data_IF_406329825544
#
_entry.id   IF_406329825544
#
_cell.length_a   1.000
_cell.length_b   1.000
_cell.length_c   1.000
_cell.angle_alpha   90.00
_cell.angle_beta   90.00
_cell.angle_gamma   90.00
#
_symmetry.space_group_name_H-M   'P 1'
#
loop_
_entity.id
_entity.type
_entity.pdbx_description
1 polymer ?
#
# COMPACT_ATOMS: atom_id res chain seq x y z
N UNK A 1 6.51 29.56 -22.33
CA UNK A 1 5.92 28.25 -21.14
C UNK A 1 6.87 28.11 -20.49
N UNK A 2 6.97 28.18 -19.43
CA UNK A 2 8.11 27.99 -18.64
C UNK A 2 8.26 26.55 -17.88
N UNK A 3 8.61 25.61 -18.91
CA UNK A 3 9.19 24.15 -18.29
C UNK A 3 8.97 23.94 -16.76
N UNK A 4 7.99 23.76 -16.06
CA UNK A 4 8.51 23.55 -14.55
C UNK A 4 9.46 22.59 -14.66
N UNK A 5 10.47 22.50 -14.04
CA UNK A 5 11.75 21.20 -13.82
C UNK A 5 10.87 21.18 -12.93
N UNK A 6 10.97 19.58 -12.87
CA UNK A 6 10.41 18.70 -11.60
C UNK A 6 11.24 18.85 -10.51
N UNK A 7 10.92 19.00 -9.18
CA UNK A 7 11.47 18.93 -7.84
C UNK A 7 12.73 18.05 -7.86
N UNK A 8 13.91 18.47 -7.81
CA UNK A 8 14.83 17.65 -7.35
C UNK A 8 14.76 16.97 -6.22
N UNK A 9 15.32 15.55 -6.33
CA UNK A 9 15.20 14.57 -5.55
C UNK A 9 16.08 15.50 -4.00
N UNK A 10 15.33 15.32 -3.05
CA UNK A 10 16.06 16.12 -1.58
C UNK A 10 17.62 14.74 -1.69
N UNK A 11 18.59 15.24 -0.67
CA UNK A 11 19.94 14.85 -0.64
C UNK A 11 19.51 13.20 0.18
N UNK A 12 20.38 12.26 0.06
CA UNK A 12 20.21 11.10 0.91
C UNK A 12 20.10 11.41 2.34
N UNK A 13 20.91 12.24 2.57
CA UNK A 13 21.07 12.78 3.95
C UNK A 13 19.51 12.92 4.70
N UNK A 14 19.29 13.18 4.18
CA UNK A 14 17.42 13.25 4.20
C UNK A 14 16.84 12.15 5.05
N UNK A 15 17.04 10.92 4.37
CA UNK A 15 16.88 9.92 4.47
C UNK A 15 17.24 9.17 6.11
N UNK A 16 17.89 9.95 6.75
CA UNK A 16 17.85 9.89 7.76
C UNK A 16 17.40 10.61 9.12
N UNK A 17 16.91 12.01 8.65
CA UNK A 17 16.35 13.13 9.06
C UNK A 17 14.88 12.21 10.03
N UNK A 18 15.22 12.75 11.26
CA UNK A 18 13.76 12.63 11.84
C UNK A 18 12.72 13.48 11.62
N UNK A 19 11.69 12.63 11.62
CA UNK A 19 9.93 13.55 11.45
C UNK A 19 10.35 14.80 12.50
N UNK A 20 9.41 15.57 12.10
CA UNK A 20 9.16 16.91 12.89
C UNK A 20 8.26 16.89 13.71
N UNK A 21 8.90 17.82 15.45
CA UNK A 21 8.27 17.25 15.79
C UNK A 21 6.67 17.58 16.18
N UNK A 22 6.03 18.07 15.61
CA UNK A 22 4.68 18.48 15.43
C UNK A 22 3.46 16.93 14.21
N UNK A 23 4.73 16.19 13.83
CA UNK A 23 4.07 15.20 12.97
C UNK A 23 4.36 13.93 13.90
N UNK A 24 5.25 13.88 14.80
CA UNK A 24 5.74 13.16 15.70
C UNK A 24 4.65 13.08 17.01
N UNK A 25 4.00 14.28 17.12
CA UNK A 25 3.12 14.72 17.91
C UNK A 25 1.53 14.28 17.89
N UNK A 26 1.13 14.38 16.64
CA UNK A 26 0.27 14.23 15.68
C UNK A 26 -0.42 12.48 15.39
N UNK A 27 0.94 11.78 15.05
CA UNK A 27 1.39 10.68 15.09
C UNK A 27 1.26 9.67 16.61
N UNK A 28 1.24 10.26 17.48
CA UNK A 28 1.41 10.17 19.27
C UNK A 28 -0.36 10.00 19.60
N UNK A 29 -1.02 10.93 19.00
CA UNK A 29 -2.03 11.37 19.38
C UNK A 29 -2.97 10.27 18.78
N UNK A 30 -2.80 9.95 17.49
CA UNK A 30 -3.85 8.81 16.91
C UNK A 30 -3.20 7.70 17.03
N UNK A 31 -2.32 7.07 17.73
CA UNK A 31 -2.03 5.87 18.30
C UNK A 31 -3.27 5.24 18.94
N UNK A 32 -4.58 5.98 19.44
CA UNK A 32 -5.36 5.11 20.21
C UNK A 32 -6.92 5.80 20.05
N UNK A 33 -6.58 6.43 19.02
CA UNK A 33 -7.91 7.91 18.61
C UNK A 33 -9.11 6.94 17.88
N UNK A 34 -9.99 6.94 18.42
CA UNK A 34 -11.27 6.77 17.79
C UNK A 34 -11.47 6.71 15.87
N UNK A 35 -11.24 6.26 14.87
CA UNK A 35 -11.67 6.20 13.24
C UNK A 35 -12.65 7.38 13.34
N UNK A 36 -13.73 7.51 13.89
CA UNK A 36 -14.41 8.88 13.78
C UNK A 36 -14.45 10.05 14.52
N UNK A 37 -12.77 10.23 14.82
CA UNK A 37 -12.66 11.62 15.94
C UNK A 37 -12.77 12.76 14.30
N UNK A 38 -13.41 14.13 15.14
CA UNK A 38 -13.40 15.18 14.14
C UNK A 38 -12.52 15.46 13.47
N UNK A 39 -11.17 15.57 13.84
CA UNK A 39 -9.75 15.98 13.11
C UNK A 39 -9.80 14.75 11.94
N UNK A 40 -9.91 13.80 11.56
CA UNK A 40 -9.68 12.81 11.33
C UNK A 40 -10.88 12.89 9.84
N UNK A 41 -10.49 12.83 8.46
CA UNK A 41 -10.61 13.53 6.81
C UNK A 41 -11.24 11.66 6.62
N UNK A 42 -12.48 11.43 6.68
CA UNK A 42 -13.34 10.29 6.07
C UNK A 42 -14.37 11.35 4.87
N UNK A 43 -13.16 10.64 3.83
CA UNK A 43 -13.77 11.10 2.12
C UNK A 43 -15.10 10.07 1.82
N UNK A 44 -15.59 9.18 2.60
CA UNK A 44 -16.86 8.80 2.31
C UNK A 44 -17.85 9.48 2.63
N UNK A 45 -17.73 9.76 3.85
CA UNK A 45 -18.42 10.56 4.72
C UNK A 45 -18.81 12.19 5.10
N UNK A 46 -17.80 12.92 3.88
CA UNK A 46 -17.74 14.42 3.80
C UNK A 46 -19.50 14.93 4.39
N UNK A 47 -19.31 15.55 5.46
CA UNK A 47 -20.28 16.30 5.43
C UNK A 47 -20.71 17.37 4.28
N UNK A 48 -21.54 17.34 4.20
CA UNK A 48 -21.91 18.71 2.87
C UNK A 48 -21.57 20.32 3.02
N UNK A 49 -21.14 20.18 3.94
CA UNK A 49 -21.29 22.09 4.45
C UNK A 49 -19.52 21.54 5.13
N UNK A 50 -18.32 21.17 4.67
CA UNK A 50 -17.11 21.12 5.66
C UNK A 50 -16.17 22.27 5.09
N UNK A 51 -16.72 23.32 6.02
CA UNK A 51 -15.66 24.40 6.09
C UNK A 51 -15.89 25.30 7.19
N UNK A 52 -14.63 24.98 7.86
CA UNK A 52 -14.32 26.12 9.01
C UNK A 52 -12.81 25.83 9.52
N UNK A 53 -12.41 24.92 9.26
CA UNK A 53 -10.90 24.01 9.94
C UNK A 53 -10.26 23.44 9.15
N UNK A 54 -9.13 23.57 8.09
CA UNK A 54 -8.32 22.87 6.78
C UNK A 54 -8.56 21.66 6.78
N UNK A 55 -8.53 20.73 5.68
CA UNK A 55 -7.60 21.18 4.82
C UNK A 55 -8.97 21.80 3.66
N UNK A 56 -8.84 22.52 2.78
CA UNK A 56 -9.21 22.73 1.62
C UNK A 56 -9.56 21.43 0.96
N UNK A 57 -10.73 20.69 -0.01
CA UNK A 57 -10.41 19.80 -0.81
C UNK A 57 -11.10 20.23 -1.73
N UNK A 58 -10.11 19.61 -3.14
CA UNK A 58 -10.55 19.89 -4.49
C UNK A 58 -10.96 18.10 -5.05
N UNK A 59 -11.36 18.50 -5.61
CA UNK A 59 -12.51 17.54 -6.22
C UNK A 59 -12.11 17.40 -7.97
N UNK A 60 -11.89 15.69 -8.06
CA UNK A 60 -11.69 15.56 -9.86
C UNK A 60 -11.33 14.25 -9.59
N UNK A 61 -12.10 13.94 -11.29
CA UNK A 61 -12.86 12.20 -11.12
C UNK A 61 -11.75 11.71 -12.05
N UNK A 62 -11.77 10.01 -12.33
CA UNK A 62 -11.31 9.38 -12.95
C UNK A 62 -12.54 9.06 -13.71
N UNK A 63 -12.80 8.56 -15.20
CA UNK A 63 -13.85 8.28 -15.96
C UNK A 63 -14.60 6.63 -15.53
N UNK A 64 -15.66 6.36 -15.55
CA UNK A 64 -16.07 5.01 -15.46
C UNK A 64 -15.61 4.16 -16.59
N UNK A 65 -15.11 4.72 -17.79
CA UNK A 65 -14.47 3.58 -18.72
C UNK A 65 -13.27 3.81 -18.68
N UNK A 66 -12.55 4.69 -18.67
CA UNK A 66 -11.26 4.92 -17.97
C UNK A 66 -10.88 3.83 -16.86
N UNK A 67 -11.08 3.70 -15.76
CA UNK A 67 -11.23 2.84 -14.53
C UNK A 67 -11.84 1.69 -14.80
N UNK A 68 -13.23 1.08 -15.75
CA UNK A 68 -13.10 -0.07 -16.15
C UNK A 68 -12.06 -1.01 -17.11
N UNK A 69 -11.65 0.34 -18.61
CA UNK A 69 -10.29 -0.44 -18.80
C UNK A 69 -9.16 -0.33 -18.03
N UNK A 70 -9.11 0.19 -17.27
CA UNK A 70 -7.68 -0.50 -16.38
C UNK A 70 -7.84 -1.97 -15.30
N UNK A 71 -9.26 -1.99 -15.01
CA UNK A 71 -9.28 -2.92 -14.33
C UNK A 71 -9.77 -4.52 -15.10
N UNK A 72 -9.96 -4.47 -16.28
CA UNK A 72 -9.66 -5.18 -17.12
C UNK A 72 -8.38 -5.88 -17.43
N UNK A 73 -7.30 -4.86 -16.64
CA UNK A 73 -5.96 -5.92 -17.40
C UNK A 73 -5.33 -6.54 -15.84
N UNK A 74 -6.45 -6.62 -14.95
CA UNK A 74 -6.39 -7.88 -13.76
C UNK A 74 -7.37 -8.83 -13.76
N UNK A 75 -8.26 -8.82 -14.45
CA UNK A 75 -9.27 -9.71 -13.99
C UNK A 75 -10.09 -9.56 -16.03
N UNK A 76 -10.53 -10.75 -16.38
CA UNK A 76 -10.89 -11.24 -17.12
C UNK A 76 -12.40 -11.05 -17.45
N UNK A 77 -12.93 -11.62 -15.56
CA UNK A 77 -14.51 -11.01 -15.24
C UNK A 77 -15.04 -9.90 -15.64
N UNK A 78 -15.56 -9.39 -16.68
CA UNK A 78 -16.06 -8.36 -16.75
C UNK A 78 -17.19 -7.82 -16.23
N UNK A 79 -17.84 -8.64 -15.32
CA UNK A 79 -18.79 -7.89 -14.41
C UNK A 79 -18.09 -7.17 -13.27
N UNK A 80 -16.95 -7.85 -12.27
CA UNK A 80 -15.96 -7.69 -11.85
C UNK A 80 -14.81 -6.62 -12.08
N UNK A 81 -15.23 -5.98 -13.30
CA UNK A 81 -14.03 -5.00 -14.07
C UNK A 81 -14.90 -3.47 -13.81
N UNK A 82 -16.44 -3.70 -14.30
CA UNK A 82 -17.27 -2.93 -15.01
C UNK A 82 -17.25 -1.78 -13.89
N UNK A 83 -17.60 -0.55 -14.21
CA UNK A 83 -17.48 0.66 -13.31
C UNK A 83 -18.27 1.65 -13.79
N UNK A 84 -19.76 1.70 -13.18
CA UNK A 84 -20.96 2.53 -13.68
C UNK A 84 -20.55 4.11 -13.46
N UNK A 85 -20.14 4.31 -12.77
CA UNK A 85 -20.15 6.13 -12.33
C UNK A 85 -18.38 6.55 -12.39
N UNK A 86 -18.31 7.76 -12.93
CA UNK A 86 -17.08 7.94 -12.36
C UNK A 86 -16.25 8.37 -10.79
N UNK A 87 -15.18 7.44 -10.64
CA UNK A 87 -14.61 7.92 -9.68
C UNK A 87 -13.90 8.72 -9.14
N UNK A 88 -14.20 9.28 -7.89
CA UNK A 88 -14.14 11.19 -6.96
C UNK A 88 -12.79 10.67 -6.68
N UNK A 89 -11.96 11.69 -7.02
CA UNK A 89 -10.38 12.08 -6.09
C UNK A 89 -9.93 13.26 -6.09
N UNK A 90 -10.24 12.99 -4.32
CA UNK A 90 -10.27 14.37 -3.55
C UNK A 90 -8.32 14.82 -3.29
N UNK A 91 -8.31 16.00 -3.73
CA UNK A 91 -7.15 16.36 -3.40
C UNK A 91 -6.85 17.37 -2.28
N UNK A 92 -5.99 16.91 -1.00
CA UNK A 92 -6.10 17.74 -0.08
C UNK A 92 -5.00 18.64 0.05
N UNK A 93 -5.77 20.10 0.19
CA UNK A 93 -4.71 21.10 0.14
C UNK A 93 -3.92 21.93 0.60
N UNK A 94 -3.96 21.12 2.54
CA UNK A 94 -2.67 21.42 3.19
C UNK A 94 -1.51 20.50 3.07
N UNK A 95 -1.51 19.64 2.20
CA UNK A 95 -0.60 18.63 1.74
C UNK A 95 -0.87 18.25 0.00
N UNK A 96 0.29 19.41 -0.24
CA UNK A 96 0.06 19.57 -2.39
C UNK A 96 0.66 18.13 -2.88
N UNK A 97 -0.21 17.84 -4.01
CA UNK A 97 -0.10 16.70 -4.49
C UNK A 97 -0.37 15.67 -3.86
N UNK A 98 -0.90 15.75 -2.77
CA UNK A 98 -1.33 14.05 -1.79
C UNK A 98 -2.73 14.58 -2.68
N UNK A 99 -2.87 12.75 -3.37
CA UNK A 99 -4.91 12.45 -3.42
C UNK A 99 -5.50 11.56 -3.00
N UNK A 100 -6.50 11.23 -2.25
CA UNK A 100 -7.25 9.99 -1.89
C UNK A 100 -8.15 10.04 -2.47
N UNK A 101 -8.29 8.68 -3.28
CA UNK A 101 -9.42 8.10 -3.93
C UNK A 101 -10.26 6.88 -2.88
N UNK A 102 -11.51 6.81 -2.32
CA UNK A 102 -12.36 6.39 -1.77
C UNK A 102 -12.67 5.02 -2.79
N UNK A 103 -12.61 3.74 -2.03
CA UNK A 103 -13.25 2.68 -2.78
C UNK A 103 -13.02 2.58 -4.34
N UNK A 104 -11.83 2.74 -4.48
CA UNK A 104 -10.85 2.39 -6.00
C UNK A 104 -11.47 1.14 -6.46
N UNK A 105 -10.87 0.37 -5.89
CA UNK A 105 -11.11 -0.91 -6.17
C UNK A 105 -12.79 -1.50 -5.57
N UNK A 106 -12.80 -2.15 -6.51
CA UNK A 106 -13.96 -3.53 -6.07
C UNK A 106 -14.06 -4.46 -5.55
N UNK A 107 -14.77 -5.25 -4.76
CA UNK A 107 -14.64 -6.49 -3.85
C UNK A 107 -14.12 -7.54 -4.30
N UNK A 108 -14.24 -7.86 -5.57
CA UNK A 108 -13.72 -9.12 -6.40
C UNK A 108 -12.48 -8.61 -6.95
N UNK A 109 -12.51 -7.16 -7.80
CA UNK A 109 -11.00 -7.24 -8.04
C UNK A 109 -9.94 -7.06 -6.35
N UNK A 110 -10.57 -6.47 -5.43
CA UNK A 110 -9.37 -6.73 -4.03
C UNK A 110 -8.99 -7.96 -4.03
N UNK A 111 -10.00 -8.90 -3.97
CA UNK A 111 -9.89 -10.66 -3.78
C UNK A 111 -8.65 -10.85 -4.93
N UNK A 112 -8.92 -10.64 -5.80
CA UNK A 112 -7.91 -10.91 -7.24
C UNK A 112 -6.41 -10.57 -7.05
N UNK A 113 -6.18 -9.26 -6.48
CA UNK A 113 -5.27 -8.52 -6.27
C UNK A 113 -4.55 -9.34 -5.08
N UNK A 114 -5.29 -9.59 -4.39
CA UNK A 114 -4.67 -10.03 -2.95
C UNK A 114 -4.27 -11.55 -3.17
N UNK A 115 -5.16 -12.46 -4.04
CA UNK A 115 -4.42 -13.35 -4.59
C UNK A 115 -3.26 -13.72 -5.19
N UNK A 116 -3.23 -12.43 -6.03
CA UNK A 116 -2.17 -12.17 -6.73
C UNK A 116 -0.41 -11.82 -5.61
N UNK A 117 -0.62 -11.01 -4.53
CA UNK A 117 -0.17 -10.69 -4.13
C UNK A 117 0.28 -11.72 -2.71
N UNK A 118 -0.41 -12.54 -2.10
CA UNK A 118 -0.31 -13.42 -1.33
C UNK A 118 -0.08 -14.78 -1.49
N UNK A 119 -0.50 -15.28 -2.72
CA UNK A 119 -0.57 -16.76 -3.28
C UNK A 119 0.59 -16.72 -4.85
N UNK A 120 0.49 -15.84 -5.18
CA UNK A 120 1.45 -15.77 -6.25
C UNK A 120 3.22 -15.02 -6.13
N UNK A 121 2.64 -14.10 -5.35
CA UNK A 121 4.12 -13.30 -5.61
C UNK A 121 5.31 -13.68 -4.21
N UNK A 122 4.35 -13.92 -2.98
CA UNK A 122 4.98 -14.02 -1.39
C UNK A 122 5.58 -15.32 -2.04
N UNK A 123 5.05 -16.62 -2.51
CA UNK A 123 5.71 -17.45 -2.98
C UNK A 123 7.30 -17.66 -3.93
N UNK A 124 7.04 -16.65 -4.70
CA UNK A 124 7.76 -16.55 -6.13
C UNK A 124 9.25 -15.71 -5.18
N UNK A 125 10.47 -16.99 -5.38
CA UNK A 125 12.00 -16.99 -5.13
C UNK A 125 12.70 -15.30 -5.59
N UNK A 126 12.09 -14.80 -6.55
CA UNK A 126 12.53 -13.49 -7.02
C UNK A 126 12.13 -12.43 -5.95
N UNK A 127 10.94 -12.84 -5.23
CA UNK A 127 10.45 -11.89 -4.20
C UNK A 127 11.03 -11.54 -2.91
N UNK A 128 11.46 -10.86 -2.39
CA UNK A 128 12.31 -11.02 -0.84
C UNK A 128 11.04 -10.10 0.22
N UNK A 129 11.68 -10.76 1.52
CA UNK A 129 10.98 -10.80 2.55
C UNK A 129 11.48 -10.02 4.14
N UNK A 130 11.00 -9.85 5.00
CA UNK A 130 11.57 -9.66 6.29
C UNK A 130 12.13 -10.89 7.05
N UNK A 131 12.01 -11.69 6.57
CA UNK A 131 12.16 -13.64 6.84
C UNK A 131 13.61 -13.59 6.12
N UNK A 132 13.67 -13.36 4.64
CA UNK A 132 15.22 -13.73 3.76
C UNK A 132 16.23 -13.22 4.41
N UNK A 133 16.44 -12.55 5.96
CA UNK A 133 17.96 -12.26 6.57
C UNK A 133 18.02 -13.31 7.79
N UNK A 134 17.11 -14.56 7.97
CA UNK A 134 16.94 -15.19 8.93
C UNK A 134 16.66 -16.50 8.87
N UNK A 135 15.69 -17.03 7.71
CA UNK A 135 15.57 -18.08 7.25
C UNK A 135 16.24 -18.60 5.81
N UNK A 136 16.05 -19.71 5.55
CA UNK A 136 16.16 -19.93 4.06
C UNK A 136 14.19 -20.40 3.76
N UNK A 137 13.88 -19.85 3.05
CA UNK A 137 12.68 -19.83 2.50
C UNK A 137 12.55 -20.55 1.14
N UNK A 138 12.40 -21.81 0.67
CA UNK A 138 12.55 -22.25 -0.51
C UNK A 138 11.06 -21.89 -1.08
N UNK A 139 10.64 -22.11 -2.33
CA UNK A 139 9.65 -21.81 -3.20
C UNK A 139 8.59 -23.20 -2.65
N UNK A 140 7.51 -23.36 -2.49
CA UNK A 140 6.35 -24.47 -2.05
C UNK A 140 6.52 -25.63 -3.02
N UNK A 141 6.65 -26.75 -2.54
CA UNK A 141 6.53 -27.72 -3.15
C UNK A 141 5.39 -27.19 -5.25
N UNK A 142 5.76 -28.41 -6.23
CA UNK A 142 5.02 -28.10 -7.27
C UNK A 142 3.80 -28.54 -7.37
N UNK A 143 3.59 -29.36 -6.34
CA UNK A 143 2.20 -29.63 -6.20
C UNK A 143 1.44 -28.98 -5.41
N UNK A 144 2.18 -28.32 -4.31
CA UNK A 144 1.36 -26.55 -3.84
C UNK A 144 1.78 -25.39 -4.62
N UNK A 145 0.71 -24.69 -4.62
CA UNK A 145 0.94 -23.22 -5.38
C UNK A 145 1.56 -22.65 -4.57
N UNK A 146 1.81 -22.16 -3.44
CA UNK A 146 1.61 -20.99 -2.36
C UNK A 146 2.17 -21.41 -0.71
N UNK A 147 2.72 -20.81 -0.34
CA UNK A 147 2.87 -21.23 1.15
C UNK A 147 1.30 -20.89 2.06
N UNK A 148 0.22 -20.31 1.61
CA UNK A 148 -0.84 -20.74 2.07
C UNK A 148 -1.45 -21.99 1.45
N UNK A 149 -1.50 -22.66 0.82
CA UNK A 149 -1.78 -23.48 0.34
C UNK A 149 -0.94 -24.98 1.11
N UNK A 150 0.37 -24.53 1.76
CA UNK A 150 1.24 -25.00 2.43
C UNK A 150 1.01 -25.79 3.76
N UNK A 151 1.07 -26.89 4.09
CA UNK A 151 1.02 -27.46 5.81
C UNK A 151 1.25 -25.95 6.56
N UNK A 152 0.70 -26.17 7.72
CA UNK A 152 0.48 -25.10 8.30
C UNK A 152 2.02 -25.16 9.72
N UNK A 153 2.63 -26.34 9.56
CA UNK A 153 3.44 -27.37 10.23
C UNK A 153 4.59 -27.70 9.48
N UNK A 154 4.53 -26.98 8.52
CA UNK A 154 5.94 -26.92 7.42
C UNK A 154 6.82 -26.23 7.81
N UNK A 155 7.95 -26.24 8.40
CA UNK A 155 8.63 -25.52 8.53
C UNK A 155 10.25 -24.57 7.89
N UNK A 156 10.54 -23.44 7.97
CA UNK A 156 11.82 -22.73 7.48
C UNK A 156 12.93 -23.56 8.12
N UNK A 157 13.83 -23.34 7.68
CA UNK A 157 15.00 -23.51 8.28
C UNK A 157 15.68 -22.62 8.94
N UNK A 158 16.00 -21.89 9.69
CA UNK A 158 17.04 -21.09 10.61
C UNK A 158 18.48 -20.70 9.99
N UNK A 159 19.18 -20.21 9.41
CA UNK A 159 20.31 -19.99 8.70
C UNK A 159 21.04 -19.99 10.40
N UNK A 160 20.42 -19.64 11.04
CA UNK A 160 22.21 -19.48 12.31
C UNK A 160 22.07 -20.81 13.02
N UNK A 161 22.78 -21.64 13.44
CA UNK A 161 23.29 -23.13 14.01
C UNK A 161 21.95 -22.52 15.35
N UNK A 162 22.16 -22.13 16.04
CA UNK A 162 21.48 -21.72 16.79
C UNK A 162 19.62 -21.43 17.38
N UNK A 163 19.11 -21.50 15.77
CA UNK A 163 18.05 -20.66 15.93
C UNK A 163 17.03 -21.80 15.57
N UNK A 164 15.92 -21.37 16.32
CA UNK A 164 14.83 -22.33 16.21
C UNK A 164 13.90 -22.19 14.42
N UNK A 165 13.70 -23.32 14.03
CA UNK A 165 13.07 -23.36 12.60
C UNK A 165 11.63 -22.13 12.58
N UNK A 166 11.29 -21.82 11.28
CA UNK A 166 10.06 -21.35 11.75
C UNK A 166 8.98 -21.66 11.23
N UNK A 167 7.68 -22.42 11.31
CA UNK A 167 6.73 -22.85 10.81
C UNK A 167 5.86 -21.85 9.93
N UNK A 168 5.02 -22.26 9.07
CA UNK A 168 4.21 -21.80 7.87
C UNK A 168 3.13 -20.83 8.92
N UNK A 169 2.40 -21.79 9.21
CA UNK A 169 1.63 -21.00 10.32
C UNK A 169 2.08 -19.64 10.68
N UNK A 170 3.82 -19.83 12.03
CA UNK A 170 4.26 -18.58 12.50
C UNK A 170 4.80 -17.69 11.98
N UNK A 171 4.59 -17.97 10.70
CA UNK A 171 5.31 -17.08 9.08
C UNK A 171 4.00 -16.01 9.27
N UNK A 172 3.01 -17.05 8.58
CA UNK A 172 1.90 -16.12 7.86
C UNK A 172 1.61 -14.81 9.03
N UNK A 173 1.09 -15.79 10.00
CA UNK A 173 0.52 -15.33 11.56
C UNK A 173 1.12 -14.48 12.21
N UNK A 174 2.37 -14.11 12.13
CA UNK A 174 3.32 -13.43 13.49
C UNK A 174 4.17 -12.41 13.01
N UNK A 175 5.36 -13.15 11.94
CA UNK A 175 6.43 -12.84 11.40
C UNK A 175 6.94 -11.77 10.09
N UNK A 176 5.58 -12.06 9.63
CA UNK A 176 5.80 -11.40 7.82
C UNK A 176 5.49 -9.93 8.42
N UNK A 177 5.85 -9.38 7.62
CA UNK A 177 5.87 -7.86 7.35
C UNK A 177 6.00 -7.29 6.08
N UNK A 178 6.70 -7.51 5.31
CA UNK A 178 7.47 -6.80 4.23
C UNK A 178 7.56 -7.75 3.10
N UNK A 179 7.03 -7.38 1.87
CA UNK A 179 7.77 -7.99 0.68
C UNK A 179 7.71 -7.17 -0.35
N UNK A 180 8.76 -7.04 -0.82
CA UNK A 180 9.40 -6.59 -2.21
C UNK A 180 9.36 -7.06 -3.91
N UNK A 181 8.53 -6.48 -4.27
CA UNK A 181 7.83 -6.81 -5.40
C UNK A 181 8.88 -5.99 -6.91
N UNK A 182 9.61 -7.03 -7.44
CA UNK A 182 10.29 -6.05 -8.81
C UNK A 182 11.70 -6.13 -8.47
N UNK A 183 12.02 -4.53 -8.72
CA UNK A 183 13.49 -3.83 -7.92
C UNK A 183 13.40 -4.33 -6.49
N UNK A 184 14.60 -4.77 -6.31
CA UNK A 184 14.96 -5.21 -4.58
C UNK A 184 15.95 -4.03 -4.01
N UNK A 185 15.17 -3.01 -3.11
CA UNK A 185 15.71 -2.21 -2.33
C UNK A 185 16.53 -2.67 -1.70
N UNK A 186 17.53 -2.03 -1.52
CA UNK A 186 18.86 -2.50 -1.04
C UNK A 186 18.40 -1.81 0.33
N UNK A 187 17.72 -2.22 1.59
CA UNK A 187 17.63 -1.73 2.80
C UNK A 187 19.15 -1.23 3.53
N UNK A 188 20.36 -1.38 3.57
CA UNK A 188 21.38 -1.10 4.13
C UNK A 188 22.03 0.18 3.01
N UNK A 189 22.02 0.50 1.92
CA UNK A 189 22.41 1.27 1.12
C UNK A 189 21.48 2.25 0.69
N UNK A 190 20.27 2.17 1.30
CA UNK A 190 19.28 2.90 1.00
C UNK A 190 18.70 3.30 -0.53
N UNK A 191 19.42 2.55 -1.49
CA UNK A 191 18.98 2.56 -2.63
C UNK A 191 18.29 1.24 -3.81
N UNK A 192 17.67 1.68 -4.85
CA UNK A 192 17.57 0.39 -5.78
C UNK A 192 19.02 -0.15 -6.73
N UNK A 193 19.05 -1.44 -6.84
CA UNK A 193 20.19 -1.42 -8.06
C UNK A 193 20.21 -0.82 -9.49
N UNK A 194 21.03 -0.65 -9.74
CA UNK A 194 20.84 0.75 -10.73
C UNK A 194 19.97 -0.18 -12.35
N UNK A 195 20.45 -1.45 -12.04
CA UNK A 195 20.73 -2.14 -13.81
C UNK A 195 19.10 -2.38 -13.75
N UNK A 196 18.50 -2.58 -14.99
CA UNK A 196 17.31 -2.71 -15.36
C UNK A 196 16.68 -4.09 -15.54
N UNK A 197 18.15 -4.51 -16.30
CA UNK A 197 18.11 -5.97 -16.54
C UNK A 197 17.81 -6.59 -15.02
N UNK A 198 17.73 -6.75 -13.88
CA UNK A 198 17.14 -7.34 -12.57
C UNK A 198 16.00 -7.49 -12.26
N UNK A 199 15.52 -6.91 -12.90
CA UNK A 199 13.53 -6.86 -12.69
C UNK A 199 13.19 -8.39 -13.47
N UNK A 200 12.40 -8.50 -12.84
CA UNK A 200 11.41 -9.79 -13.95
C UNK A 200 10.87 -9.19 -14.81
N UNK A 201 10.44 -9.66 -16.01
CA UNK A 201 9.48 -9.21 -17.43
C UNK A 201 8.57 -9.05 -16.72
N UNK A 202 8.09 -7.37 -16.92
CA UNK A 202 6.94 -6.85 -16.34
C UNK A 202 6.28 -7.18 -15.03
N UNK A 203 6.96 -6.67 -14.02
CA UNK A 203 6.14 -6.12 -13.17
C UNK A 203 4.69 -5.29 -13.74
N UNK A 204 3.92 -5.04 -13.96
CA UNK A 204 2.70 -4.64 -14.00
C UNK A 204 2.67 -3.36 -14.70
N UNK A 205 2.33 -3.68 -16.13
CA UNK A 205 2.37 -2.34 -17.23
C UNK A 205 1.53 -1.45 -16.67
N UNK A 206 0.97 -0.55 -15.77
CA UNK A 206 -0.32 0.13 -15.48
C UNK A 206 -0.09 1.44 -15.56
N UNK A 207 1.22 1.87 -15.45
CA UNK A 207 1.66 3.43 -15.36
C UNK A 207 2.47 3.78 -16.93
N UNK A 208 3.21 3.00 -17.95
CA UNK A 208 3.67 3.48 -18.60
C UNK A 208 3.23 4.02 -19.90
N UNK A 209 2.30 5.36 -19.96
CA UNK A 209 1.80 5.67 -20.69
C UNK A 209 2.39 7.25 -21.04
N UNK A 210 3.37 7.47 -22.21
CA UNK A 210 4.01 8.33 -22.36
C UNK A 210 3.91 9.71 -21.75
N UNK A 211 5.13 10.33 -21.27
CA UNK A 211 5.55 11.50 -20.94
C UNK A 211 5.41 11.97 -19.91
N UNK A 212 4.98 10.96 -18.59
CA UNK A 212 4.65 12.08 -17.59
C UNK A 212 5.68 11.60 -16.72
N UNK A 213 6.65 12.94 -16.22
CA UNK A 213 7.82 12.88 -15.27
C UNK A 213 7.14 13.15 -14.24
N UNK A 214 5.96 12.35 -13.61
CA UNK A 214 5.87 12.38 -12.40
C UNK A 214 6.06 10.82 -11.71
N UNK A 215 7.19 10.39 -10.78
CA UNK A 215 7.19 9.79 -10.27
C UNK A 215 6.25 9.80 -9.04
N UNK A 216 5.40 8.86 -9.03
CA UNK A 216 4.05 8.91 -7.91
C UNK A 216 4.60 7.46 -7.06
N UNK A 217 4.05 8.30 -5.75
CA UNK A 217 3.51 6.81 -4.99
C UNK A 217 2.09 6.49 -5.07
N UNK A 218 1.64 4.84 -5.20
CA UNK A 218 0.61 4.95 -5.00
C UNK A 218 0.49 3.81 -3.52
N UNK A 219 -0.83 3.90 -2.60
CA UNK A 219 -0.55 3.15 -1.79
C UNK A 219 -2.25 3.08 -1.82
N UNK A 220 -2.36 1.34 -1.90
CA UNK A 220 -3.41 0.80 -2.01
C UNK A 220 -3.82 -0.08 -0.81
N UNK A 221 -5.35 0.16 0.07
CA UNK A 221 -5.13 -0.50 1.07
C UNK A 221 -6.51 -2.27 1.12
N UNK A 222 -6.09 -2.79 1.81
CA UNK A 222 -6.72 -4.34 1.92
C UNK A 222 -7.19 -4.22 3.58
N UNK A 223 -7.94 -4.86 3.69
CA UNK A 223 -8.70 -5.17 5.09
C UNK A 223 -8.54 -4.26 6.38
N UNK A 224 -8.66 -4.54 7.44
CA UNK A 224 -8.49 -3.81 8.38
C UNK A 224 -8.84 -2.17 8.42
N UNK A 225 -9.15 -1.12 8.29
CA UNK A 225 -9.51 0.08 8.32
C UNK A 225 -8.47 0.58 8.87
N UNK A 226 -7.70 1.48 8.90
CA UNK A 226 -6.61 2.53 9.28
C UNK A 226 -6.38 3.87 9.75
N UNK A 227 -6.45 4.86 10.59
CA UNK A 227 -5.70 5.83 9.93
C UNK A 227 -4.56 6.48 9.52
N UNK A 228 -4.04 6.89 8.65
CA UNK A 228 -2.83 7.34 7.86
C UNK A 228 -2.78 9.10 8.30
N UNK A 229 -1.44 9.45 8.15
CA UNK A 229 -0.83 10.58 8.36
C UNK A 229 -0.07 11.27 7.45
N UNK A 230 -0.14 12.04 7.01
CA UNK A 230 0.77 12.81 6.03
C UNK A 230 1.48 13.84 6.29
N UNK A 231 2.42 14.97 6.36
CA UNK A 231 2.56 16.18 6.71
C UNK A 231 3.85 16.77 5.61
N UNK A 232 3.80 18.19 5.33
CA UNK A 232 5.03 18.29 4.34
C UNK A 232 5.53 19.72 5.38
N UNK A 233 7.13 19.97 5.61
CA UNK A 233 7.34 20.80 5.75
C UNK A 233 6.94 21.31 7.24
N UNK A 234 6.94 22.28 7.73
CA UNK A 234 6.47 22.96 9.17
C UNK A 234 5.24 22.76 9.81
N UNK A 235 3.85 22.65 8.38
CA UNK A 235 2.60 22.81 8.77
C UNK A 235 1.91 21.49 9.53
N UNK A 236 1.07 21.58 10.14
CA UNK A 236 0.03 20.50 10.64
C UNK A 236 0.07 19.60 9.21
N UNK A 237 0.15 18.15 9.82
CA UNK A 237 -0.28 16.91 9.14
C UNK A 237 -1.51 16.88 9.03
N UNK A 238 -1.69 16.10 8.27
CA UNK A 238 -3.31 15.63 7.69
C UNK A 238 -3.43 14.31 8.57
N UNK A 239 -4.64 14.14 8.55
CA UNK A 239 -4.67 12.61 9.24
C UNK A 239 -5.70 12.43 8.25
N UNK A 240 -5.90 10.90 7.91
CA UNK A 240 -6.89 10.34 6.68
C UNK A 240 -7.59 9.33 7.36
N UNK A 241 -8.82 8.91 7.20
CA UNK A 241 -9.29 7.47 7.42
C UNK A 241 -9.53 6.59 6.09
N UNK A 242 -8.40 5.71 6.26
CA UNK A 242 -8.46 4.65 5.29
C UNK A 242 -9.03 3.30 4.64
N UNK A 243 -9.86 2.74 4.29
CA UNK A 243 -10.40 1.63 4.04
C UNK A 243 -10.31 0.55 2.91
N UNK A 244 -11.13 -0.77 3.06
CA UNK A 244 -10.06 -1.39 2.05
C UNK A 244 -10.49 -1.45 0.49
N UNK A 245 -9.67 -0.89 -0.59
CA UNK A 245 -9.80 -0.29 -1.14
C UNK A 245 -9.87 0.89 -1.76
N UNK A 246 -9.25 1.43 -1.15
CA UNK A 246 -9.06 3.19 -0.98
C UNK A 246 -7.11 3.35 -1.41
N UNK A 247 -7.42 3.96 -2.38
CA UNK A 247 -6.09 4.36 -2.52
C UNK A 247 -5.80 5.86 -2.20
N UNK A 248 -4.38 5.83 -1.85
CA UNK A 248 -3.32 7.12 -1.54
C UNK A 248 -2.42 7.37 -3.05
N UNK A 249 -2.43 8.58 -2.85
CA UNK A 249 -1.46 9.01 -4.34
C UNK A 249 -0.37 10.17 -3.51
N UNK A 250 0.71 9.90 -3.91
CA UNK A 250 1.84 11.02 -3.30
C UNK A 250 2.29 11.45 -4.43
N UNK A 251 2.06 12.46 -4.76
CA UNK A 251 3.09 13.14 -6.04
C UNK A 251 3.34 14.64 -6.04
N UNK A 252 4.46 14.85 -6.88
CA UNK A 252 4.96 16.48 -6.25
C UNK A 252 5.44 16.57 -5.26
N UNK A 253 5.20 17.75 -4.14
CA UNK A 253 5.44 17.80 -2.82
C UNK A 253 4.90 16.69 -1.66
N UNK A 254 4.16 16.25 -1.68
CA UNK A 254 4.07 15.20 -1.05
C UNK A 254 4.27 13.86 -1.31
N UNK A 255 5.38 13.58 -2.67
CA UNK A 255 5.92 12.40 -2.12
C UNK A 255 7.41 12.15 -1.19
N UNK A 256 7.86 13.48 -0.95
CA UNK A 256 8.91 13.88 0.30
C UNK A 256 7.99 13.99 1.63
N UNK A 257 6.52 14.25 1.78
CA UNK A 257 5.67 14.00 2.78
C UNK A 257 6.50 12.80 4.41
N UNK A 258 6.81 13.71 4.86
CA UNK A 258 5.71 12.77 6.33
C UNK A 258 5.14 11.23 6.68
N UNK A 259 4.98 10.43 6.52
CA UNK A 259 3.52 9.67 6.74
C UNK A 259 3.70 8.43 7.66
N UNK A 260 3.05 8.42 8.64
CA UNK A 260 2.65 7.15 9.27
C UNK A 260 1.48 6.45 9.12
N UNK A 261 0.75 5.03 9.46
CA UNK A 261 -0.40 4.52 9.94
C UNK A 261 -0.05 4.63 11.63
N UNK A 262 -1.05 5.20 12.52
CA UNK A 262 -0.31 5.23 13.48
C UNK A 262 -1.46 4.30 14.69
N UNK A 263 -3.01 3.38 13.87
CA UNK A 263 -3.69 3.15 14.07
C UNK A 263 -4.01 2.03 12.95
N UNK A 264 -4.18 0.55 13.14
CA UNK A 264 -5.19 -0.43 12.16
C UNK A 264 -6.30 -1.06 13.26
N UNK A 265 -7.74 -0.32 12.64
CA UNK A 265 -8.38 -1.04 13.65
C UNK A 265 -9.15 -2.17 13.17
N UNK A 266 -8.91 -3.12 14.44
CA UNK A 266 -8.99 -4.24 14.66
C UNK A 266 -10.47 -4.49 14.49
N UNK A 267 -11.04 -5.42 13.78
CA UNK A 267 -12.67 -5.36 13.27
C UNK A 267 -13.43 -4.99 12.48
N UNK A 268 -12.39 -4.31 11.78
CA UNK A 268 -13.18 -3.24 10.61
C UNK A 268 -13.06 -3.88 9.02
N UNK A 269 -12.73 -5.38 9.18
CA UNK A 269 -12.17 -5.85 8.13
C UNK A 269 -13.87 -5.84 7.25
N UNK A 270 -13.71 -6.06 5.81
CA UNK A 270 -15.14 -5.93 5.42
C UNK A 270 -15.53 -7.31 5.66
N UNK A 271 -16.94 -7.99 6.07
CA UNK A 271 -17.61 -9.24 5.94
C UNK A 271 -17.14 -9.70 4.95
N UNK A 272 -17.27 -9.30 3.84
CA UNK A 272 -16.67 -10.31 2.15
C UNK A 272 -15.46 -11.05 2.61
N UNK A 273 -14.45 -10.28 3.36
CA UNK A 273 -13.07 -10.47 3.23
C UNK A 273 -12.68 -11.19 4.73
N UNK A 274 -13.74 -11.06 5.84
CA UNK A 274 -12.98 -11.53 6.98
C UNK A 274 -12.80 -13.16 6.73
N UNK A 275 -13.65 -14.20 6.55
CA UNK A 275 -13.12 -15.22 6.22
C UNK A 275 -12.08 -15.81 5.42
N UNK A 276 -12.16 -14.59 4.42
CA UNK A 276 -11.05 -14.87 3.44
C UNK A 276 -9.27 -15.01 4.21
N UNK A 277 -8.56 -16.30 3.19
CA UNK A 277 -8.64 -17.02 2.72
C UNK A 277 -8.99 -17.97 2.88
N UNK A 278 -9.79 -19.07 1.77
CA UNK A 278 -10.51 -20.60 2.10
C UNK A 278 -9.41 -21.35 2.51
N UNK A 279 -8.41 -21.28 2.05
CA UNK A 279 -6.73 -22.05 2.20
C UNK A 279 -6.29 -21.57 3.76
N UNK A 280 -6.99 -20.88 4.35
CA UNK A 280 -7.09 -20.13 5.96
C UNK A 280 -7.38 -19.35 6.32
N UNK A 281 -9.04 -19.81 6.63
CA UNK A 281 -9.85 -18.67 6.95
C UNK A 281 -10.04 -18.27 8.08
N UNK A 282 -10.37 -16.38 8.54
CA UNK A 282 -10.11 -15.44 8.94
C UNK A 282 -8.85 -14.74 9.00
N UNK A 283 -7.95 -15.35 8.09
CA UNK A 283 -6.78 -14.63 8.16
C UNK A 283 -6.62 -13.41 7.76
N UNK A 284 -7.81 -12.64 7.13
CA UNK A 284 -7.99 -11.79 6.95
C UNK A 284 -8.47 -10.15 7.97
N UNK A 285 -9.49 -11.07 8.53
CA UNK A 285 -10.41 -10.51 10.38
C UNK A 285 -9.67 -9.35 10.80
N UNK A 286 -8.24 -10.32 11.10
CA UNK A 286 -7.72 -9.38 12.26
C UNK A 286 -5.97 -8.35 11.34
N UNK A 287 -6.07 -8.22 10.11
CA UNK A 287 -5.34 -7.73 9.05
C UNK A 287 -5.86 -6.40 8.11
N UNK A 288 -4.28 -6.27 8.06
CA UNK A 288 -4.41 -4.55 6.97
C UNK A 288 -3.26 -5.13 5.87
N UNK A 289 -3.57 -5.32 4.76
CA UNK A 289 -2.15 -5.34 3.64
C UNK A 289 -2.51 -4.29 2.68
N UNK A 290 -0.85 -3.96 2.45
CA UNK A 290 -0.91 -2.30 1.93
C UNK A 290 -0.10 -2.66 0.78
N UNK A 291 -0.20 -2.41 -0.14
CA UNK A 291 0.53 -2.30 -1.76
C UNK A 291 0.83 -0.83 -1.61
N UNK A 292 2.29 -0.51 -1.99
CA UNK A 292 3.14 0.53 -2.14
C UNK A 292 3.70 0.18 -3.77
N UNK A 293 3.26 0.78 -4.68
CA UNK A 293 3.77 1.22 -5.53
C UNK A 293 4.47 2.17 -6.02
N UNK A 294 5.68 2.21 -6.85
CA UNK A 294 6.63 3.33 -6.89
C UNK A 294 7.16 2.81 -8.52
N UNK A 295 7.20 4.18 -9.48
CA UNK A 295 7.83 3.86 -11.14
C UNK A 295 9.52 3.95 -10.46
N UNK A 296 10.42 3.42 -10.67
CA UNK A 296 12.14 3.72 -10.42
C UNK A 296 12.87 3.95 -11.65
N UNK A 297 12.13 3.82 -12.81
CA UNK A 297 13.21 4.07 -13.67
C UNK A 297 12.06 4.74 -15.14
N UNK A 298 12.80 5.49 -15.69
CA UNK A 298 12.13 6.74 -16.89
C UNK A 298 11.70 5.77 -18.36
#
# INVERSE_FOLDING_TARGET
>A
MKTKTAPQPPPISHAHHAPPAHIRALHKAHQKSPLTSSTVLDFENLPPNFSSSLPAIATSTISASVASAAFSAFSDDADATRVETDIRVYKVASVPGLQVIPNLLPPSLQKTLLRKLLFRDLSDPRHRTNLHAHYHLPPPPPDVGSYFESSPETTFRAMNADGRDLSISRMLDKKLRWVTLGGQYDWSLKKYPLDPSSLPERPLSIFTRQGIRWRLIVIISFGCEALFIAGVGEDEGVVVRVRSGDAVIMSGEARWAWHSVPTVAAGTCPEWLEEWPEERTEWMRGKRVNLNVRQMWD
#
